data_IF_025813809921
#
_entry.id   IF_025813809921
#
_cell.length_a   1.000
_cell.length_b   1.000
_cell.length_c   1.000
_cell.angle_alpha   90.00
_cell.angle_beta   90.00
_cell.angle_gamma   90.00
#
_symmetry.space_group_name_H-M   'P 1'
#
loop_
_entity.id
_entity.type
_entity.pdbx_description
1 polymer ?
#
# COMPACT_ATOMS: atom_id res chain seq x y z
N UNK A 1 -2.50 -18.69 -9.96
CA UNK A 1 -3.07 -19.05 -11.42
C UNK A 1 -3.84 -20.63 -11.52
N UNK A 2 -4.16 -21.38 -10.45
CA UNK A 2 -4.98 -22.20 -10.50
C UNK A 2 -6.61 -21.58 -10.20
N UNK A 3 -6.81 -20.72 -9.57
CA UNK A 3 -8.14 -19.98 -9.01
C UNK A 3 -8.81 -19.62 -10.10
N UNK A 4 -8.34 -19.47 -11.55
CA UNK A 4 -9.41 -19.26 -12.32
C UNK A 4 -9.98 -20.28 -13.34
N UNK A 5 -9.23 -21.80 -12.80
CA UNK A 5 -10.10 -22.74 -13.63
C UNK A 5 -11.20 -23.68 -12.30
N UNK A 6 -12.06 -22.91 -12.67
CA UNK A 6 -13.64 -23.56 -12.49
C UNK A 6 -13.85 -24.91 -13.43
N UNK A 7 -14.33 -25.92 -12.22
CA UNK A 7 -15.59 -27.32 -12.83
C UNK A 7 -16.50 -26.80 -13.16
N UNK A 8 -16.35 -27.51 -14.76
CA UNK A 8 -17.62 -26.76 -15.89
C UNK A 8 -18.96 -27.11 -15.07
N UNK A 9 -20.24 -26.49 -15.17
CA UNK A 9 -21.47 -26.77 -14.24
C UNK A 9 -22.36 -28.23 -14.69
N UNK A 10 -22.22 -28.91 -15.96
CA UNK A 10 -22.18 -30.28 -16.37
C UNK A 10 -20.91 -31.47 -16.09
N UNK A 11 -19.98 -30.90 -15.80
CA UNK A 11 -18.68 -32.01 -15.88
C UNK A 11 -18.64 -32.67 -14.51
N UNK A 12 -18.68 -34.17 -14.50
CA UNK A 12 -18.34 -34.71 -13.21
C UNK A 12 -16.86 -34.48 -12.40
N UNK A 13 -17.11 -34.05 -11.27
CA UNK A 13 -15.82 -33.86 -9.73
C UNK A 13 -14.40 -34.77 -10.66
N UNK A 14 -14.99 -36.16 -10.77
CA UNK A 14 -13.75 -36.99 -11.33
C UNK A 14 -13.01 -36.33 -12.69
N UNK A 15 -13.81 -35.79 -13.22
CA UNK A 15 -12.89 -35.19 -14.72
C UNK A 15 -12.23 -33.73 -14.42
N UNK A 16 -13.13 -33.27 -13.30
CA UNK A 16 -12.11 -31.91 -12.67
C UNK A 16 -10.89 -32.29 -12.12
N UNK A 17 -10.98 -33.04 -11.34
CA UNK A 17 -9.64 -33.84 -10.47
C UNK A 17 -8.55 -34.25 -11.53
N UNK A 18 -9.13 -35.01 -12.51
CA UNK A 18 -8.39 -35.56 -14.02
C UNK A 18 -7.66 -34.32 -14.69
N UNK A 19 -8.14 -33.16 -14.91
CA UNK A 19 -7.81 -31.62 -15.47
C UNK A 19 -6.84 -31.19 -14.51
N UNK A 20 -7.23 -30.58 -13.43
CA UNK A 20 -6.34 -30.23 -12.42
C UNK A 20 -4.97 -31.11 -12.46
N UNK A 21 -4.58 -32.60 -12.03
CA UNK A 21 -3.79 -33.41 -12.14
C UNK A 21 -3.05 -33.02 -13.32
N UNK A 22 -3.07 -32.88 -14.70
CA UNK A 22 -2.76 -32.66 -15.84
C UNK A 22 -2.04 -31.20 -16.26
N UNK A 23 -3.05 -30.06 -15.77
CA UNK A 23 -2.13 -28.64 -15.57
C UNK A 23 -1.42 -28.51 -14.53
N UNK A 24 -1.24 -29.11 -13.35
CA UNK A 24 -0.16 -29.09 -12.52
C UNK A 24 0.57 -30.07 -12.61
N UNK A 25 0.87 -30.99 -13.52
CA UNK A 25 2.15 -31.80 -13.99
C UNK A 25 2.50 -31.37 -15.10
N UNK A 26 1.70 -30.94 -16.41
CA UNK A 26 2.14 -29.37 -17.10
C UNK A 26 3.36 -28.45 -16.96
N UNK A 27 2.58 -28.26 -15.93
CA UNK A 27 3.15 -26.79 -15.07
C UNK A 27 4.33 -27.07 -14.62
N UNK A 28 4.41 -27.93 -13.57
CA UNK A 28 5.58 -28.46 -13.13
C UNK A 28 6.87 -28.84 -13.89
N UNK A 29 6.07 -29.56 -14.89
CA UNK A 29 7.42 -29.85 -15.86
C UNK A 29 7.91 -28.62 -17.00
N UNK A 30 6.86 -27.63 -16.92
CA UNK A 30 6.97 -26.04 -18.24
C UNK A 30 8.77 -25.07 -16.73
N UNK A 31 8.36 -25.68 -15.94
CA UNK A 31 9.05 -24.92 -14.69
C UNK A 31 10.48 -25.66 -14.49
N UNK A 32 10.63 -26.39 -14.56
CA UNK A 32 11.81 -27.62 -14.41
C UNK A 32 11.41 -27.73 -13.20
N UNK A 33 10.41 -28.01 -12.51
CA UNK A 33 10.52 -28.27 -11.14
C UNK A 33 10.64 -29.46 -10.63
N UNK A 34 12.14 -30.03 -9.99
CA UNK A 34 12.63 -31.19 -9.88
C UNK A 34 12.36 -31.78 -8.45
N UNK A 35 12.76 -30.56 -7.57
CA UNK A 35 12.70 -31.47 -6.33
C UNK A 35 11.43 -30.58 -5.27
N UNK A 36 11.41 -31.50 -3.87
CA UNK A 36 9.87 -31.05 -3.42
C UNK A 36 9.66 -29.20 -2.98
N UNK A 37 11.43 -28.96 -2.46
CA UNK A 37 11.83 -27.34 -2.30
C UNK A 37 10.88 -26.72 -3.19
N UNK A 38 11.98 -26.94 -4.57
CA UNK A 38 11.57 -26.25 -5.77
C UNK A 38 10.05 -25.88 -6.10
N UNK A 39 8.98 -27.35 -5.44
CA UNK A 39 7.59 -26.98 -5.61
C UNK A 39 7.00 -25.81 -4.61
N UNK A 40 6.96 -26.26 -3.26
CA UNK A 40 7.39 -25.06 -2.40
C UNK A 40 7.04 -23.79 -2.74
N UNK A 41 8.32 -23.14 -3.40
CA UNK A 41 9.07 -22.21 -3.64
C UNK A 41 8.00 -21.51 -4.95
N UNK A 42 7.72 -22.64 -5.74
CA UNK A 42 6.14 -22.16 -6.55
C UNK A 42 5.43 -22.22 -6.20
N UNK A 43 4.49 -22.79 -5.08
CA UNK A 43 3.12 -22.81 -4.68
C UNK A 43 3.21 -21.46 -3.35
N UNK A 44 4.45 -21.20 -2.47
CA UNK A 44 4.84 -19.68 -2.16
C UNK A 44 4.47 -18.48 -3.09
N UNK A 45 5.32 -18.80 -4.23
CA UNK A 45 5.30 -17.75 -5.35
C UNK A 45 3.85 -17.05 -5.54
N UNK A 46 3.13 -18.28 -6.06
CA UNK A 46 1.81 -17.71 -6.55
C UNK A 46 0.88 -17.28 -5.66
N UNK A 47 0.95 -18.24 -4.57
CA UNK A 47 0.41 -17.24 -3.07
C UNK A 47 0.54 -15.50 -2.94
N UNK A 48 1.80 -15.54 -2.94
CA UNK A 48 2.44 -14.26 -2.65
C UNK A 48 1.71 -13.27 -4.05
N UNK A 49 1.73 -13.78 -4.70
CA UNK A 49 1.87 -13.19 -6.60
C UNK A 49 0.11 -12.83 -6.27
N UNK A 50 -0.52 -13.67 -5.82
CA UNK A 50 -1.98 -13.25 -5.82
C UNK A 50 -2.44 -11.74 -5.04
N UNK A 51 -1.98 -11.79 -3.73
CA UNK A 51 -1.80 -10.96 -2.72
C UNK A 51 -1.42 -9.26 -3.37
N UNK A 52 -0.90 -9.51 -4.12
CA UNK A 52 -0.12 -7.84 -4.59
C UNK A 52 -1.38 -7.23 -5.49
N UNK A 53 -1.33 -6.20 -4.97
CA UNK A 53 -2.26 -5.35 -5.61
C UNK A 53 -2.12 -5.41 -7.12
N UNK A 54 -3.03 -4.99 -7.86
CA UNK A 54 -3.08 -4.73 -9.30
C UNK A 54 -2.01 -4.55 -10.11
N UNK A 55 -2.06 -2.64 -9.50
CA UNK A 55 -0.98 -1.97 -9.79
C UNK A 55 0.54 -2.40 -9.42
N UNK A 56 0.95 -2.95 -8.81
CA UNK A 56 2.16 -3.33 -8.51
C UNK A 56 2.42 -4.48 -9.47
N UNK A 57 1.30 -5.28 -10.02
CA UNK A 57 1.34 -6.31 -10.83
C UNK A 57 1.77 -5.77 -12.16
N UNK A 58 1.32 -4.67 -12.44
CA UNK A 58 1.51 -4.00 -14.08
C UNK A 58 2.98 -3.80 -14.40
N UNK A 59 3.63 -3.75 -12.96
CA UNK A 59 4.58 -2.81 -12.82
C UNK A 59 5.77 -4.12 -13.26
N UNK A 60 5.51 -5.09 -12.96
CA UNK A 60 6.79 -6.49 -12.54
C UNK A 60 6.28 -7.39 -13.68
N UNK A 61 5.29 -6.66 -14.64
CA UNK A 61 4.98 -8.21 -15.66
C UNK A 61 5.94 -9.21 -16.72
N UNK A 62 7.28 -8.48 -16.83
CA UNK A 62 8.05 -8.83 -17.52
C UNK A 62 9.31 -9.55 -16.19
N UNK A 63 9.37 -9.70 -15.20
CA UNK A 63 9.96 -9.62 -14.13
C UNK A 63 9.44 -11.01 -13.36
N UNK A 64 8.21 -10.94 -13.57
CA UNK A 64 7.29 -12.27 -13.07
C UNK A 64 7.80 -14.04 -12.98
N UNK A 65 8.14 -13.68 -14.35
CA UNK A 65 9.04 -15.42 -14.84
C UNK A 65 10.31 -15.15 -14.00
N UNK A 66 11.30 -13.85 -13.00
CA UNK A 66 12.58 -14.43 -12.98
C UNK A 66 12.66 -14.44 -11.30
N UNK A 67 11.40 -14.52 -10.67
CA UNK A 67 11.26 -14.61 -9.55
C UNK A 67 11.26 -15.95 -8.94
N UNK A 68 12.10 -17.36 -9.17
CA UNK A 68 11.86 -18.32 -9.03
C UNK A 68 12.13 -18.59 -7.45
N UNK A 69 12.53 -18.09 -6.76
CA UNK A 69 12.24 -17.86 -5.46
C UNK A 69 11.64 -17.07 -4.21
N UNK A 70 10.77 -17.42 -3.56
CA UNK A 70 9.94 -16.33 -2.45
C UNK A 70 10.16 -15.45 -1.83
N UNK A 71 11.77 -15.34 -1.72
CA UNK A 71 12.98 -14.25 -0.87
C UNK A 71 12.97 -13.27 -1.97
N UNK A 72 13.26 -13.96 -3.07
CA UNK A 72 13.52 -12.66 -4.18
C UNK A 72 12.57 -11.88 -4.22
N UNK A 73 11.31 -12.47 -4.54
CA UNK A 73 10.06 -11.61 -4.61
C UNK A 73 9.94 -10.87 -3.72
N UNK A 74 10.19 -11.44 -2.69
CA UNK A 74 9.77 -10.79 -1.26
C UNK A 74 10.74 -9.29 -0.98
N UNK A 75 11.65 -9.09 -1.07
CA UNK A 75 12.92 -8.57 -1.11
C UNK A 75 11.76 -7.32 -2.71
N UNK A 76 11.77 -7.55 -3.63
CA UNK A 76 11.37 -7.00 -4.60
C UNK A 76 10.08 -6.21 -4.26
N UNK A 77 9.18 -6.72 -3.66
CA UNK A 77 8.20 -6.41 -3.29
C UNK A 77 8.24 -4.90 -1.89
N UNK A 78 9.18 -5.44 -1.00
CA UNK A 78 9.15 -4.45 0.37
C UNK A 78 10.12 -3.44 -0.25
N UNK A 79 10.44 -3.34 -1.48
CA UNK A 79 11.41 -2.10 -1.94
C UNK A 79 10.23 -1.45 -2.92
N UNK A 80 9.48 -1.71 -3.81
CA UNK A 80 8.50 -1.47 -3.92
C UNK A 80 7.85 -0.44 -3.26
N UNK A 81 6.86 -1.22 -1.82
CA UNK A 81 6.31 -0.74 -1.09
C UNK A 81 6.87 0.74 -0.21
N UNK A 82 8.35 0.47 -0.18
CA UNK A 82 8.58 2.02 0.73
C UNK A 82 8.87 2.86 -0.36
N UNK A 83 9.26 2.52 -1.30
CA UNK A 83 8.99 3.72 -2.79
C UNK A 83 7.39 4.45 -2.92
N UNK A 84 6.47 3.72 -2.67
CA UNK A 84 5.01 3.77 -2.69
C UNK A 84 4.83 4.40 -1.94
N UNK A 85 5.12 4.36 -0.27
CA UNK A 85 5.10 4.92 0.37
C UNK A 85 5.53 5.87 1.05
N UNK A 86 6.59 6.39 0.45
CA UNK A 86 7.37 7.46 0.48
C UNK A 86 6.66 9.10 -0.83
N UNK A 87 6.16 8.43 -1.77
CA UNK A 87 5.37 8.85 -2.82
C UNK A 87 4.24 9.39 -2.04
N UNK A 88 3.20 8.59 -1.67
CA UNK A 88 2.23 8.74 -0.99
C UNK A 88 2.25 10.15 0.26
N UNK A 89 3.26 10.04 0.84
CA UNK A 89 3.63 11.37 1.87
C UNK A 89 4.10 12.34 1.22
N UNK A 90 4.88 12.21 -0.11
CA UNK A 90 5.04 13.67 -0.46
C UNK A 90 3.70 14.15 -1.16
N UNK A 91 2.72 13.95 -1.55
CA UNK A 91 1.57 13.85 -2.31
C UNK A 91 0.77 14.54 -0.75
N UNK A 92 0.41 14.13 0.01
CA UNK A 92 -0.15 14.52 1.58
C UNK A 92 0.98 15.77 1.79
N UNK A 93 1.82 16.16 2.14
CA UNK A 93 2.44 17.42 2.33
C UNK A 93 2.42 18.28 1.44
N UNK A 94 2.16 18.38 -0.12
CA UNK A 94 2.05 19.16 -0.93
C UNK A 94 0.56 19.99 -0.89
N UNK A 95 -0.56 18.86 -0.67
CA UNK A 95 -1.51 18.91 -0.59
C UNK A 95 -2.24 19.96 0.80
N UNK A 96 -1.11 19.57 1.71
CA UNK A 96 -1.27 20.62 3.01
C UNK A 96 -1.06 21.86 2.81
N UNK A 97 -0.35 22.32 1.76
CA UNK A 97 0.66 23.72 1.59
C UNK A 97 -0.44 24.40 0.99
N UNK A 98 -1.14 23.51 0.01
CA UNK A 98 -2.02 24.59 -0.68
C UNK A 98 -3.39 25.44 0.10
N UNK A 99 -3.60 24.58 1.19
CA UNK A 99 -4.63 25.40 2.17
C UNK A 99 -4.43 26.41 2.90
N UNK A 100 -2.74 26.30 3.26
CA UNK A 100 -2.12 27.50 3.79
C UNK A 100 -2.18 28.84 2.96
N UNK A 101 -1.56 28.37 1.44
CA UNK A 101 -1.49 29.68 1.10
C UNK A 101 -3.41 30.31 0.56
N UNK A 102 -3.95 29.73 0.35
CA UNK A 102 -5.82 30.29 0.62
C UNK A 102 -6.21 30.70 1.53
N UNK A 103 -5.29 30.43 2.99
CA UNK A 103 -6.49 30.92 3.78
C UNK A 103 -5.39 32.78 3.70
N UNK A 104 -4.03 32.82 3.11
CA UNK A 104 -3.45 34.16 3.48
C UNK A 104 -3.93 35.31 2.46
N UNK A 105 -4.38 34.62 0.94
CA UNK A 105 -5.07 35.21 0.00
C UNK A 105 -6.32 36.00 0.23
N UNK A 106 -7.51 35.10 1.40
CA UNK A 106 -8.88 35.67 1.40
C UNK A 106 -8.66 37.10 2.53
N UNK A 107 -7.55 37.01 3.20
CA UNK A 107 -7.46 38.21 4.32
C UNK A 107 -6.57 39.32 3.07
N UNK A 108 -5.79 39.26 2.64
CA UNK A 108 -5.80 40.51 1.86
C UNK A 108 -6.82 41.39 1.28
N UNK A 109 -7.99 41.03 0.91
CA UNK A 109 -9.03 41.53 -0.03
C UNK A 109 -9.91 42.24 0.72
N UNK A 110 -9.84 42.56 1.67
CA UNK A 110 -10.94 43.46 2.85
C UNK A 110 -10.45 44.50 3.16
N UNK A 111 -8.95 45.15 2.99
CA UNK A 111 -8.48 46.78 3.19
C UNK A 111 -8.47 47.12 2.07
N UNK A 112 -10.13 47.71 1.53
CA UNK A 112 -9.59 49.47 1.05
C UNK A 112 -10.58 49.56 1.28
N UNK A 113 -10.59 50.69 1.78
CA UNK A 113 -11.68 51.88 2.60
C UNK A 113 -11.88 51.76 4.05
N UNK A 114 -11.27 52.67 4.93
CA UNK A 114 -11.29 54.12 5.08
C UNK A 114 -10.34 54.39 6.36
N UNK A 115 -9.93 55.67 6.22
CA UNK A 115 -8.88 55.92 6.75
C UNK A 115 -9.61 56.75 8.57
N UNK A 116 -9.02 56.48 9.74
CA UNK A 116 -8.79 57.33 10.46
C UNK A 116 -8.49 57.14 12.19
N UNK A 117 -7.11 57.43 12.53
CA UNK A 117 -6.77 56.88 13.69
C UNK A 117 -6.92 58.52 14.34
N UNK A 118 -6.65 58.61 15.82
CA UNK A 118 -6.41 58.23 16.73
C UNK A 118 -7.08 57.84 18.02
N UNK A 119 -6.70 56.81 18.94
CA UNK A 119 -5.88 57.53 20.14
C UNK A 119 -5.81 55.80 21.21
N UNK A 120 -4.40 56.05 21.60
CA UNK A 120 -3.97 55.55 23.01
C UNK A 120 -4.76 54.74 24.20
N UNK A 121 -4.68 53.73 24.70
CA UNK A 121 -5.38 52.80 25.69
C UNK A 121 -4.16 51.85 26.13
N UNK A 122 -4.10 51.76 27.50
CA UNK A 122 -2.63 50.61 27.64
C UNK A 122 -3.22 49.11 28.08
N UNK A 123 -2.62 48.03 27.87
CA UNK A 123 -1.72 46.60 28.12
C UNK A 123 -2.71 46.96 29.21
N UNK A 124 -3.00 45.27 28.99
CA UNK A 124 -3.30 44.15 30.23
C UNK A 124 -2.96 42.34 29.95
N UNK A 125 -2.21 41.52 30.20
CA UNK A 125 -1.40 40.52 30.36
C UNK A 125 -2.37 39.61 30.72
N UNK A 126 -2.45 38.41 29.66
CA UNK A 126 -2.88 37.23 30.14
C UNK A 126 -2.00 36.05 29.60
N UNK A 127 -1.37 35.77 30.22
CA UNK A 127 -0.08 34.45 29.39
C UNK A 127 -1.34 32.73 30.20
N UNK A 128 -0.53 32.22 29.19
CA UNK A 128 -0.11 30.72 29.25
C UNK A 128 -1.19 29.84 29.44
N UNK A 129 -1.77 28.32 29.16
CA UNK A 129 -0.91 27.90 28.49
C UNK A 129 -0.85 26.33 27.46
N UNK A 130 0.07 26.00 26.86
CA UNK A 130 -0.25 24.32 25.89
C UNK A 130 -0.38 23.69 26.79
N UNK A 131 -0.72 22.82 26.84
CA UNK A 131 -0.84 21.58 27.09
C UNK A 131 -0.23 20.77 26.47
N UNK A 132 1.04 19.77 27.46
CA UNK A 132 1.97 18.65 26.50
C UNK A 132 0.88 17.68 26.43
N UNK A 133 1.02 17.04 25.24
CA UNK A 133 0.35 15.67 24.94
C UNK A 133 1.56 14.70 25.60
N UNK A 134 0.94 13.47 26.25
CA UNK A 134 1.47 12.20 26.50
C UNK A 134 0.15 11.18 26.76
N UNK A 135 0.57 10.47 25.60
CA UNK A 135 0.07 8.70 25.43
C UNK A 135 1.14 8.12 25.53
N UNK A 136 1.96 7.74 26.03
CA UNK A 136 2.62 6.37 25.58
C UNK A 136 1.65 5.12 26.45
N UNK A 137 2.71 4.13 25.36
CA UNK A 137 2.24 2.91 25.48
C UNK A 137 1.95 2.01 26.37
N UNK A 138 1.32 0.64 26.97
CA UNK A 138 1.76 -0.43 26.47
C UNK A 138 0.63 -1.45 26.70
N UNK A 139 0.43 -2.37 26.40
CA UNK A 139 -0.12 -3.40 25.99
C UNK A 139 -0.64 -4.19 27.43
N UNK A 140 -1.58 -5.19 27.72
CA UNK A 140 -1.74 -6.24 28.36
C UNK A 140 -2.86 -6.89 27.69
N UNK A 141 -2.41 -8.35 27.42
CA UNK A 141 -3.23 -9.77 27.03
C UNK A 141 -3.61 -10.18 28.71
N UNK A 142 -4.88 -10.54 28.84
CA UNK A 142 -4.81 -11.76 30.00
C UNK A 142 -5.96 -12.81 29.35
N UNK A 143 -5.11 -13.85 29.65
CA UNK A 143 -6.22 -15.25 29.78
C UNK A 143 -7.62 -15.71 30.41
#
# INVERSE_FOLDING_TARGET
MFTKHSKNADGAWKDFVHELKIYLQEWIKGLEVETFELLCDLIINDQMKRRVPTEIKEHFIDEWPKFKFPELLSEKLDQYGSVQDMMKKKTDFHDHKGKYSSFKEKNSAHVRGVTEEPKQGNFEKYKSSKTEDSFDRKKKVKC
#
